data_IF_176848328937
#
_entry.id   IF_176848328937
#
_cell.length_a   1.000
_cell.length_b   1.000
_cell.length_c   1.000
_cell.angle_alpha   90.00
_cell.angle_beta   90.00
_cell.angle_gamma   90.00
#
_symmetry.space_group_name_H-M   'P 1'
#
loop_
_entity.id
_entity.type
_entity.pdbx_description
1 polymer ?
#
# COMPACT_ATOMS: atom_id res chain seq x y z
N UNK A 1 -22.68 -6.91 6.76
CA UNK A 1 -22.09 -5.51 6.63
C UNK A 1 -20.50 -5.52 5.26
N UNK A 2 -20.26 -5.13 4.91
CA UNK A 2 -18.88 -5.04 4.37
C UNK A 2 -17.73 -4.25 4.62
N UNK A 3 -16.23 -4.05 5.06
CA UNK A 3 -15.70 -3.35 5.89
C UNK A 3 -15.69 -2.32 5.50
N UNK A 4 -15.62 -1.38 6.24
CA UNK A 4 -15.05 0.32 5.95
C UNK A 4 -13.74 0.70 6.20
N UNK A 5 -13.04 1.31 5.10
CA UNK A 5 -11.85 1.89 4.62
C UNK A 5 -11.28 3.16 4.56
N UNK A 6 -10.35 3.93 5.46
CA UNK A 6 -9.71 5.17 5.42
C UNK A 6 -8.52 5.31 4.63
N UNK A 7 -8.74 5.74 3.86
CA UNK A 7 -7.05 6.19 2.93
C UNK A 7 -6.32 7.99 3.18
N UNK A 8 -5.60 7.65 3.70
CA UNK A 8 -4.59 8.79 4.23
C UNK A 8 -3.66 9.26 3.27
N UNK A 9 -4.05 9.89 2.32
CA UNK A 9 -3.38 10.31 1.21
C UNK A 9 -2.37 11.85 1.16
N UNK A 10 -1.42 11.65 1.41
CA UNK A 10 -0.38 12.73 2.85
C UNK A 10 0.61 12.98 1.20
N UNK A 11 0.80 11.93 0.28
CA UNK A 11 1.32 11.96 -1.14
C UNK A 11 0.86 13.12 -1.92
N UNK A 12 -0.30 12.47 -2.34
CA UNK A 12 -1.18 13.23 -3.72
C UNK A 12 -2.16 14.29 -2.79
N UNK A 13 -2.65 14.51 -1.50
CA UNK A 13 -3.32 15.37 -1.13
C UNK A 13 -5.21 14.82 -1.04
N UNK A 14 -5.04 13.44 -1.04
CA UNK A 14 -6.29 13.36 -1.13
C UNK A 14 -7.49 13.61 -2.54
N UNK A 15 -8.71 13.96 -2.19
CA UNK A 15 -9.84 14.13 -2.85
C UNK A 15 -9.72 15.25 -3.93
N UNK A 16 -8.46 16.14 -3.92
CA UNK A 16 -7.96 17.37 -4.27
C UNK A 16 -7.24 17.03 -5.45
N UNK A 17 -6.41 15.66 -5.14
CA UNK A 17 -5.72 15.35 -6.60
C UNK A 17 -6.67 14.77 -7.52
N UNK A 18 -6.38 14.89 -9.01
CA UNK A 18 -6.63 14.52 -10.18
C UNK A 18 -5.99 12.90 -10.15
N UNK A 19 -5.06 12.75 -9.51
CA UNK A 19 -4.34 11.26 -9.89
C UNK A 19 -5.23 9.95 -8.79
N UNK A 20 -5.35 10.97 -7.55
CA UNK A 20 -5.89 9.93 -6.59
C UNK A 20 -8.12 9.85 -6.59
N UNK A 21 -8.41 10.53 -7.61
CA UNK A 21 -9.69 10.80 -7.60
C UNK A 21 -9.50 9.56 -8.81
N UNK A 22 -9.09 10.06 -9.96
CA UNK A 22 -9.01 8.82 -11.32
C UNK A 22 -8.26 7.28 -10.75
N UNK A 23 -7.71 7.07 -10.12
CA UNK A 23 -7.34 5.78 -9.13
C UNK A 23 -9.09 5.29 -8.30
N UNK A 24 -9.74 6.60 -7.92
CA UNK A 24 -11.15 5.77 -7.15
C UNK A 24 -11.37 5.14 -8.46
N UNK A 25 -12.18 6.19 -9.19
CA UNK A 25 -12.67 5.55 -10.27
C UNK A 25 -12.51 5.14 -11.31
N UNK A 26 -11.28 4.20 -11.10
CA UNK A 26 -10.98 2.85 -12.35
C UNK A 26 -10.72 2.00 -10.88
N UNK A 27 -11.02 1.99 -9.98
CA UNK A 27 -10.93 0.86 -8.88
C UNK A 27 -11.99 0.30 -8.19
N UNK A 28 -12.60 1.70 -8.01
CA UNK A 28 -13.55 1.28 -6.60
C UNK A 28 -15.04 1.35 -6.73
N UNK A 29 -15.86 0.57 -7.01
CA UNK A 29 -17.30 0.51 -7.85
C UNK A 29 -18.28 1.58 -6.85
N UNK A 30 -18.83 2.08 -7.34
CA UNK A 30 -19.95 3.01 -6.77
C UNK A 30 -20.78 2.67 -5.38
N UNK A 31 -21.24 1.02 -5.26
CA UNK A 31 -21.38 0.57 -4.15
C UNK A 31 -20.18 0.43 -2.97
N UNK A 32 -19.09 0.98 -3.07
CA UNK A 32 -18.58 0.88 -2.12
C UNK A 32 -17.87 1.94 -1.86
N UNK A 33 -17.97 3.35 -2.27
CA UNK A 33 -17.37 4.22 -2.27
C UNK A 33 -18.08 5.13 -1.02
N UNK A 34 -19.04 4.55 -0.34
CA UNK A 34 -19.50 5.13 0.59
C UNK A 34 -18.98 4.87 1.88
N UNK A 35 -18.05 3.41 1.79
CA UNK A 35 -17.74 2.40 2.94
C UNK A 35 -15.61 3.06 2.41
N UNK A 36 -15.18 4.35 1.61
CA UNK A 36 -14.19 4.68 1.77
C UNK A 36 -14.08 5.97 1.88
N UNK A 37 -13.28 6.43 3.04
CA UNK A 37 -13.17 7.66 3.30
C UNK A 37 -11.65 8.28 3.08
N UNK A 38 -11.51 9.35 2.36
CA UNK A 38 -10.11 10.03 2.22
C UNK A 38 -10.26 11.24 2.09
N UNK A 39 -8.83 11.49 3.22
CA UNK A 39 -8.26 12.47 3.86
C UNK A 39 -6.87 12.48 3.15
N UNK A 40 -6.65 13.78 2.71
CA UNK A 40 -5.32 14.23 1.89
C UNK A 40 -4.24 15.08 2.94
N UNK A 41 -4.36 15.33 4.23
CA UNK A 41 -4.18 15.72 5.29
C UNK A 41 -4.01 15.17 6.19
N UNK A 42 -3.45 15.36 7.70
CA UNK A 42 -3.06 14.65 8.65
C UNK A 42 -2.63 15.55 9.55
N UNK A 43 -3.13 16.55 10.46
CA UNK A 43 -2.90 17.76 10.45
C UNK A 43 -2.86 17.66 12.28
N UNK A 44 -2.90 16.12 12.92
CA UNK A 44 -2.77 16.10 14.30
C UNK A 44 -1.49 14.91 13.87
N UNK A 45 -1.04 14.49 12.78
CA UNK A 45 -0.09 13.34 13.09
C UNK A 45 -0.46 12.31 12.83
N UNK A 46 0.20 11.46 13.52
CA UNK A 46 -0.04 9.93 14.13
C UNK A 46 -1.58 10.45 15.24
N UNK A 47 -2.64 11.08 15.46
CA UNK A 47 -3.55 11.15 15.86
C UNK A 47 -4.60 11.28 15.15
N UNK A 48 -4.76 11.46 14.39
CA UNK A 48 -5.48 11.40 13.15
C UNK A 48 -5.40 9.95 12.61
N UNK A 49 -4.27 9.84 12.15
CA UNK A 49 -4.09 7.79 11.95
C UNK A 49 -5.26 6.91 13.12
N UNK A 50 -5.05 7.09 14.24
CA UNK A 50 -5.51 6.48 15.68
C UNK A 50 -6.77 7.09 15.38
N UNK A 51 -7.36 8.00 15.10
CA UNK A 51 -8.84 8.70 15.03
C UNK A 51 -9.26 7.72 13.60
N UNK A 52 -8.77 7.77 13.06
CA UNK A 52 -9.17 6.76 11.58
C UNK A 52 -9.24 5.38 11.65
N UNK A 53 -8.20 4.86 12.69
CA UNK A 53 -8.32 3.28 12.88
C UNK A 53 -9.60 3.22 14.36
N UNK A 54 -10.17 3.75 14.85
CA UNK A 54 -10.99 3.70 15.97
C UNK A 54 -12.31 3.77 14.59
N UNK A 55 -12.57 4.01 13.66
CA UNK A 55 -13.84 4.01 13.12
C UNK A 55 -13.42 3.47 11.92
N UNK A 56 -12.33 2.69 11.35
CA UNK A 56 -12.38 2.07 10.02
C UNK A 56 -11.72 0.68 10.47
N UNK A 57 -12.26 -0.70 9.84
CA UNK A 57 -11.37 -1.66 9.83
C UNK A 57 -9.75 -1.84 9.22
N UNK A 58 -9.90 -0.58 8.11
CA UNK A 58 -8.84 -0.99 7.14
C UNK A 58 -8.26 0.96 7.06
N UNK A 59 -7.01 0.49 7.54
CA UNK A 59 -6.57 2.37 7.49
C UNK A 59 -5.35 2.36 6.39
N UNK A 60 -5.05 2.90 5.36
CA UNK A 60 -4.24 2.62 4.43
C UNK A 60 -3.82 4.62 4.57
N UNK A 61 -2.22 4.33 4.74
CA UNK A 61 -1.49 5.48 4.92
C UNK A 61 -0.69 6.09 3.63
N UNK A 62 -0.16 6.68 2.90
CA UNK A 62 0.51 7.29 1.89
C UNK A 62 1.00 8.51 1.43
N UNK A 63 2.15 9.06 2.29
CA UNK A 63 3.36 8.25 2.97
C UNK A 63 3.26 8.30 4.42
N UNK A 64 3.75 7.17 4.96
CA UNK A 64 4.13 7.12 6.67
C UNK A 64 5.28 8.56 6.79
N UNK A 65 6.29 8.80 5.99
CA UNK A 65 7.11 9.83 6.10
C UNK A 65 6.35 11.16 6.60
N UNK A 66 5.66 11.13 5.80
CA UNK A 66 5.09 12.40 6.16
C UNK A 66 4.53 12.84 7.58
N UNK A 67 4.08 12.01 8.12
CA UNK A 67 4.20 12.29 9.19
C UNK A 67 4.63 12.72 10.54
N UNK A 68 6.51 12.78 10.05
CA UNK A 68 6.92 13.12 10.94
C UNK A 68 7.32 12.63 12.39
N UNK A 69 7.00 10.96 12.12
CA UNK A 69 6.72 10.06 13.32
C UNK A 69 8.12 9.19 13.41
N UNK A 70 8.48 8.56 14.73
CA UNK A 70 9.48 7.53 14.82
C UNK A 70 9.16 5.96 14.03
N UNK A 71 9.40 5.19 13.32
CA UNK A 71 8.96 3.75 13.37
C UNK A 71 8.27 2.75 13.84
N UNK A 72 9.34 3.40 15.43
CA UNK A 72 8.53 2.29 16.42
C UNK A 72 6.98 2.79 16.67
N UNK A 73 6.60 4.06 16.40
CA UNK A 73 5.03 4.23 16.85
C UNK A 73 4.19 3.46 15.86
N UNK A 74 4.54 2.92 15.21
CA UNK A 74 3.77 1.93 14.17
C UNK A 74 3.27 0.58 15.08
N UNK A 75 4.55 0.21 15.87
CA UNK A 75 4.19 -1.45 16.37
C UNK A 75 3.05 -0.56 17.93
N UNK A 76 3.53 0.65 18.20
CA UNK A 76 2.26 0.76 19.02
C UNK A 76 0.86 0.89 18.34
N UNK A 77 1.16 1.36 17.36
CA UNK A 77 -0.40 1.78 16.93
C UNK A 77 -1.10 0.40 16.43
N UNK A 78 -0.11 -0.94 15.96
CA UNK A 78 -1.16 -2.17 15.55
C UNK A 78 -1.31 -2.60 17.22
N UNK A 79 -0.35 -2.40 18.45
CA UNK A 79 -0.65 -3.13 19.14
C UNK A 79 -2.19 -2.37 19.91
N UNK A 80 -2.48 -1.05 19.81
CA UNK A 80 -3.24 -0.58 20.62
C UNK A 80 -4.66 -0.38 19.53
N UNK A 81 -5.06 -0.99 17.87
CA UNK A 81 -5.85 -1.28 17.17
C UNK A 81 -5.80 -2.73 16.26
N UNK A 82 -5.83 -3.75 17.51
CA UNK A 82 -5.05 -5.11 16.67
C UNK A 82 -6.47 -5.51 16.18
N UNK A 83 -7.42 -5.05 15.93
CA UNK A 83 -8.36 -5.56 14.98
C UNK A 83 -8.52 -4.35 13.42
N UNK A 84 -7.82 -3.56 13.62
CA UNK A 84 -7.51 -2.30 12.47
C UNK A 84 -6.38 -3.55 11.65
N UNK A 85 -6.46 -3.45 9.93
CA UNK A 85 -5.40 -3.94 8.93
C UNK A 85 -4.83 -2.24 8.49
N UNK A 86 -3.87 -2.13 9.03
CA UNK A 86 -2.94 -1.47 8.43
C UNK A 86 -2.35 -1.59 7.30
N UNK A 87 -2.29 -0.78 6.22
CA UNK A 87 -1.72 -0.88 5.25
C UNK A 87 -0.64 0.80 4.56
N UNK A 88 0.56 0.50 4.75
CA UNK A 88 1.21 1.46 4.88
C UNK A 88 2.44 1.55 3.25
N UNK A 89 1.98 2.47 2.72
CA UNK A 89 2.90 2.64 1.40
C UNK A 89 4.28 3.77 1.44
N UNK A 90 5.39 2.98 1.56
CA UNK A 90 6.90 3.29 1.63
C UNK A 90 7.14 3.72 -0.10
N UNK A 91 7.84 4.75 -0.19
CA UNK A 91 8.71 4.99 -1.67
C UNK A 91 10.08 4.63 -0.71
N UNK A 92 10.65 3.81 -2.32
CA UNK A 92 11.79 3.12 -2.77
C UNK A 92 13.03 4.64 -2.80
N UNK A 93 13.88 4.21 -2.02
CA UNK A 93 15.29 5.66 -2.70
C UNK A 93 15.76 5.27 -3.91
N UNK A 94 16.75 5.97 -4.39
CA UNK A 94 17.43 5.79 -5.97
C UNK A 94 18.39 4.15 -6.09
N UNK A 95 18.80 3.58 -4.66
CA UNK A 95 18.91 2.21 -4.83
C UNK A 95 18.19 1.50 -4.59
N UNK A 96 16.81 1.18 -4.60
CA UNK A 96 16.01 0.52 -4.18
C UNK A 96 15.49 -0.05 -2.65
N UNK A 97 16.58 0.79 -1.90
CA UNK A 97 15.82 0.22 -0.31
C UNK A 97 14.84 1.64 0.16
N UNK A 98 14.12 1.15 1.36
CA UNK A 98 12.66 1.74 1.17
C UNK A 98 13.10 3.34 2.26
N UNK A 99 12.61 4.50 1.63
CA UNK A 99 13.51 5.74 2.21
C UNK A 99 12.64 5.47 3.84
N UNK A 100 13.63 6.29 4.61
CA UNK A 100 13.11 6.01 5.92
C UNK A 100 13.97 5.05 6.88
N UNK A 101 14.42 3.70 6.08
CA UNK A 101 15.05 3.00 6.95
C UNK A 101 14.92 1.63 6.81
N UNK A 102 15.21 0.60 6.93
CA UNK A 102 14.93 -0.82 6.88
C UNK A 102 14.42 -1.48 8.32
N UNK A 103 13.71 -0.88 9.09
CA UNK A 103 12.94 -1.43 10.30
C UNK A 103 11.85 -1.55 10.43
N UNK A 104 10.88 -1.26 9.17
CA UNK A 104 9.80 -1.14 8.79
C UNK A 104 9.45 -2.86 7.91
N UNK A 105 10.37 -2.94 6.97
CA UNK A 105 10.02 -3.89 6.42
C UNK A 105 10.34 -5.14 7.02
N UNK A 106 11.23 -4.86 7.97
CA UNK A 106 11.75 -5.79 8.99
C UNK A 106 10.46 -6.57 10.28
N UNK A 107 9.60 -5.83 10.75
CA UNK A 107 8.75 -5.65 11.44
C UNK A 107 7.10 -6.34 10.91
N UNK A 108 6.91 -5.42 9.57
CA UNK A 108 5.18 -5.96 8.99
C UNK A 108 5.46 -7.70 8.77
N UNK A 109 4.35 -8.34 9.32
CA UNK A 109 3.89 -9.89 9.04
C UNK A 109 3.42 -9.63 7.82
N UNK A 110 3.42 -9.23 6.87
CA UNK A 110 3.28 -9.14 5.08
C UNK A 110 4.11 -7.98 4.65
N UNK A 111 5.46 -8.53 3.84
CA UNK A 111 5.76 -7.10 3.00
C UNK A 111 5.38 -7.73 1.54
N UNK A 112 5.29 -5.88 0.53
CA UNK A 112 4.87 -6.61 -0.64
C UNK A 112 5.83 -5.83 -1.22
N UNK A 113 6.33 -5.85 -2.33
CA UNK A 113 7.62 -4.85 -3.58
C UNK A 113 7.04 -4.81 -5.30
N UNK A 114 6.30 -3.88 -5.52
CA UNK A 114 5.84 -3.53 -6.47
C UNK A 114 7.27 -3.42 -7.25
N UNK A 115 7.21 -3.42 -8.50
CA UNK A 115 8.25 -3.54 -9.19
C UNK A 115 8.16 -2.91 -10.58
N UNK A 116 8.68 -2.12 -10.89
CA UNK A 116 8.34 -1.27 -12.46
C UNK A 116 9.36 -2.50 -13.15
N UNK A 117 8.95 -2.98 -14.13
CA UNK A 117 9.43 -3.40 -15.40
C UNK A 117 9.78 -2.75 -16.51
N UNK A 118 9.46 -1.44 -16.97
CA UNK A 118 9.31 -0.82 -18.19
C UNK A 118 8.44 0.65 -17.78
N UNK A 119 8.44 1.73 -19.16
CA UNK A 119 7.88 2.85 -19.58
C UNK A 119 6.37 2.38 -19.73
N UNK A 120 6.14 1.24 -19.81
CA UNK A 120 5.04 1.09 -20.93
C UNK A 120 3.94 0.16 -19.51
N UNK A 121 4.32 0.05 -18.08
CA UNK A 121 3.92 -0.36 -17.27
C UNK A 121 3.07 -1.93 -17.38
N UNK A 122 3.21 -2.49 -18.59
CA UNK A 122 2.35 -3.71 -18.92
C UNK A 122 2.97 -4.98 -18.18
N UNK A 123 4.06 -4.61 -17.84
CA UNK A 123 4.59 -6.55 -17.24
C UNK A 123 4.95 -5.58 -15.85
N UNK A 124 4.96 -4.19 -15.20
CA UNK A 124 4.74 -4.29 -13.66
C UNK A 124 3.93 -5.06 -12.85
N UNK A 125 4.60 -5.76 -11.87
CA UNK A 125 4.20 -6.67 -11.27
C UNK A 125 4.40 -6.21 -9.28
N UNK A 126 3.37 -6.93 -8.39
CA UNK A 126 3.67 -7.16 -6.73
C UNK A 126 4.10 -8.21 -6.84
N UNK A 127 4.78 -8.34 -5.57
CA UNK A 127 5.36 -9.48 -5.50
C UNK A 127 5.70 -10.01 -3.78
N UNK A 128 5.24 -10.82 -2.51
CA UNK A 128 5.49 -11.14 -1.92
C UNK A 128 7.08 -10.96 -1.42
N UNK A 129 7.56 -10.02 -0.91
CA UNK A 129 8.84 -9.92 0.07
C UNK A 129 8.67 -10.81 1.51
N UNK A 130 8.03 -11.06 1.95
CA UNK A 130 7.25 -11.47 3.42
C UNK A 130 6.11 -11.89 3.22
N UNK A 131 5.76 -12.82 4.00
CA UNK A 131 4.10 -13.14 4.39
C UNK A 131 4.23 -14.44 5.57
N UNK A 132 4.30 -14.05 6.92
CA UNK A 132 4.44 -14.56 7.68
C UNK A 132 3.40 -15.61 8.06
N UNK A 133 3.65 -17.21 7.98
CA UNK A 133 3.28 -18.11 7.83
C UNK A 133 2.81 -18.96 6.63
N UNK A 134 2.84 -18.48 5.75
CA UNK A 134 2.74 -18.24 4.08
C UNK A 134 3.15 -18.39 3.12
N UNK A 135 2.70 -18.63 2.12
CA UNK A 135 4.06 -18.86 0.69
C UNK A 135 3.96 -17.35 0.22
N UNK A 136 4.97 -17.27 -0.31
CA UNK A 136 5.78 -16.20 -1.39
C UNK A 136 5.59 -16.34 -2.78
N UNK A 137 5.40 -17.36 -3.33
CA UNK A 137 5.47 -18.04 -4.84
C UNK A 137 4.44 -17.31 -5.90
N UNK A 138 3.81 -16.22 -5.27
CA UNK A 138 2.48 -15.94 -6.12
C UNK A 138 3.27 -14.50 -6.26
N UNK A 139 3.38 -13.75 -7.62
CA UNK A 139 2.67 -12.46 -8.25
C UNK A 139 1.70 -12.10 -8.73
N UNK A 140 1.64 -10.66 -8.71
CA UNK A 140 0.22 -9.88 -9.34
C UNK A 140 0.80 -9.19 -10.28
N UNK A 141 0.39 -9.27 -11.34
CA UNK A 141 0.41 -8.60 -12.34
C UNK A 141 -0.68 -7.18 -12.60
N UNK A 142 0.10 -6.37 -12.51
CA UNK A 142 -0.98 -4.68 -12.06
C UNK A 142 -1.74 -4.37 -12.62
N UNK A 143 -1.44 -5.04 -14.34
CA UNK A 143 -2.10 -4.22 -15.48
C UNK A 143 -3.01 -5.30 -15.96
N UNK A 144 -2.92 -6.41 -15.70
CA UNK A 144 -3.82 -7.73 -16.20
C UNK A 144 -4.85 -8.09 -15.24
N UNK A 145 -4.45 -7.65 -13.84
CA UNK A 145 -4.89 -7.91 -12.75
C UNK A 145 -4.81 -9.76 -12.45
N UNK A 146 -3.84 -10.20 -12.77
CA UNK A 146 -3.60 -11.71 -12.68
C UNK A 146 -2.61 -12.27 -11.95
N UNK A 147 -3.01 -13.27 -11.15
CA UNK A 147 -2.07 -13.70 -10.24
C UNK A 147 -1.24 -15.07 -11.02
N UNK A 148 0.12 -14.59 -11.07
CA UNK A 148 1.12 -15.71 -11.63
C UNK A 148 2.31 -16.53 -10.74
N UNK A 149 2.59 -17.92 -10.98
CA UNK A 149 3.63 -18.04 -10.43
C UNK A 149 5.01 -17.31 -10.72
N UNK A 150 6.21 -17.93 -10.34
CA UNK A 150 7.52 -17.43 -10.75
C UNK A 150 8.04 -17.91 -11.62
N UNK A 151 7.67 -19.02 -12.82
CA UNK A 151 8.07 -19.56 -13.89
C UNK A 151 7.09 -18.59 -15.06
N UNK A 152 5.89 -18.26 -14.85
CA UNK A 152 5.08 -17.70 -15.77
C UNK A 152 5.22 -16.40 -15.57
N UNK A 153 6.03 -15.55 -14.66
CA UNK A 153 6.49 -14.15 -14.41
C UNK A 153 7.66 -14.04 -15.33
N UNK A 154 8.69 -15.08 -15.32
CA UNK A 154 9.96 -15.20 -15.69
C UNK A 154 9.87 -15.48 -17.41
N UNK A 155 8.89 -16.17 -18.15
CA UNK A 155 8.09 -15.97 -18.87
C UNK A 155 7.68 -14.73 -19.24
N UNK A 156 6.99 -13.87 -19.46
CA UNK A 156 6.65 -13.21 -19.58
C UNK A 156 7.52 -11.77 -19.28
N UNK A 157 8.13 -11.78 -18.51
CA UNK A 157 9.34 -10.74 -18.37
C UNK A 157 10.50 -10.68 -19.48
N UNK A 158 10.70 -12.44 -19.74
CA UNK A 158 11.46 -12.74 -21.31
C UNK A 158 10.74 -11.68 -22.48
N UNK A 159 9.58 -11.63 -22.70
CA UNK A 159 9.10 -11.28 -23.80
C UNK A 159 9.45 -10.00 -23.63
N UNK A 160 9.43 -8.85 -22.99
CA UNK A 160 9.86 -7.61 -22.99
C UNK A 160 11.45 -7.13 -23.11
N UNK A 161 12.30 -8.14 -22.71
CA UNK A 161 13.99 -7.93 -23.18
C UNK A 161 13.99 -7.74 -24.64
N UNK A 162 14.67 -6.34 -24.95
CA UNK A 162 14.56 -6.28 -26.30
C UNK A 162 15.93 -7.34 -27.00
#
# INVERSE_FOLDING_TARGET
MGRASSFIDLEQGGVASKDTMSSIERNIKDKNCSRLYIAGEAPSSIDTVKQAAAQFDVVVIDSWQKLEIPNTRFDELRSEYPNTVFIVIFQQNGEGGTRGGVTADYDAPVAIKVHRVDSTFQYNYASLQKNRGNKTDLNWIISSSEVVNEEELATRLDLVQP
#
